data_IF_011475808775
#
_entry.id   IF_011475808775
#
_cell.length_a   1.000
_cell.length_b   1.000
_cell.length_c   1.000
_cell.angle_alpha   90.00
_cell.angle_beta   90.00
_cell.angle_gamma   90.00
#
_symmetry.space_group_name_H-M   'P 1'
#
loop_
_entity.id
_entity.type
_entity.pdbx_description
1 polymer ?
#
# COMPACT_ATOMS: atom_id res chain seq x y z
N UNK A 1 -0.39 -1.16 4.60
CA UNK A 1 0.33 -1.98 5.89
C UNK A 1 1.12 -3.30 5.54
N UNK A 2 -0.10 -3.99 4.62
CA UNK A 2 0.74 -5.67 4.13
C UNK A 2 2.19 -5.84 3.62
N UNK A 3 1.89 -4.68 2.81
CA UNK A 3 3.12 -4.71 1.88
C UNK A 3 4.72 -4.35 3.09
N UNK A 4 4.49 -3.32 3.88
CA UNK A 4 5.58 -2.82 5.09
C UNK A 4 5.52 -4.11 6.06
N UNK A 5 4.48 -5.11 6.47
CA UNK A 5 5.13 -5.95 6.94
C UNK A 5 5.70 -7.07 6.26
N UNK A 6 5.19 -7.44 5.34
CA UNK A 6 5.75 -8.33 4.60
C UNK A 6 7.35 -7.84 4.38
N UNK A 7 7.65 -6.13 3.93
CA UNK A 7 9.09 -6.05 3.65
C UNK A 7 9.91 -5.95 4.98
N UNK A 8 9.27 -5.79 6.13
CA UNK A 8 10.12 -6.17 7.61
C UNK A 8 10.46 -6.87 7.63
N UNK A 9 9.91 -8.34 7.57
CA UNK A 9 10.23 -9.47 7.68
C UNK A 9 11.04 -9.90 6.27
N UNK A 10 11.56 -9.12 5.59
CA UNK A 10 12.52 -9.52 4.44
C UNK A 10 11.43 -10.96 3.49
N UNK A 11 10.15 -10.41 3.43
CA UNK A 11 9.68 -11.84 2.59
C UNK A 11 9.43 -11.50 1.69
N UNK A 12 9.73 -11.59 0.35
CA UNK A 12 9.91 -11.00 -0.91
C UNK A 12 9.52 -12.29 -2.32
N UNK A 13 9.30 -11.52 -3.15
CA UNK A 13 9.05 -12.33 -4.36
C UNK A 13 10.28 -13.00 -5.10
N UNK A 14 10.82 -14.10 -5.23
CA UNK A 14 12.23 -14.33 -6.07
C UNK A 14 12.48 -13.79 -7.45
N UNK A 15 13.16 -13.54 -8.03
CA UNK A 15 13.52 -13.07 -9.21
C UNK A 15 14.03 -11.97 -9.33
N UNK A 16 14.06 -11.14 -10.45
CA UNK A 16 14.35 -9.45 -10.47
C UNK A 16 12.99 -8.43 -11.31
N UNK A 17 13.51 -7.51 -10.01
CA UNK A 17 12.27 -6.52 -10.46
C UNK A 17 12.42 -6.15 -11.65
N UNK A 18 13.91 -5.64 -12.17
CA UNK A 18 14.20 -5.27 -13.40
C UNK A 18 15.54 -5.97 -13.83
N UNK A 19 15.30 -6.75 -14.54
CA UNK A 19 16.21 -7.30 -15.39
C UNK A 19 17.30 -6.59 -16.18
N UNK A 20 17.09 -5.44 -16.62
CA UNK A 20 17.62 -4.32 -17.46
C UNK A 20 18.68 -3.68 -16.22
N UNK A 21 18.36 -3.66 -15.17
CA UNK A 21 18.81 -2.60 -14.20
C UNK A 21 19.64 -3.27 -13.09
N UNK A 22 19.72 -4.60 -12.77
CA UNK A 22 19.82 -5.85 -12.14
C UNK A 22 19.30 -5.44 -10.75
N UNK A 23 18.00 -5.28 -10.65
CA UNK A 23 17.37 -4.82 -9.77
C UNK A 23 17.07 -5.74 -8.97
N UNK A 24 16.83 -6.62 -8.10
CA UNK A 24 16.18 -7.82 -7.76
C UNK A 24 15.24 -7.47 -6.63
N UNK A 25 14.79 -8.62 -6.47
CA UNK A 25 13.66 -8.30 -5.19
C UNK A 25 14.25 -8.70 -3.65
N UNK A 26 15.09 -9.67 -3.77
CA UNK A 26 16.21 -10.07 -2.58
C UNK A 26 16.96 -8.88 -2.25
N UNK A 27 17.23 -7.79 -2.58
CA UNK A 27 18.13 -6.80 -2.79
C UNK A 27 17.40 -5.84 -1.79
N UNK A 28 15.89 -5.43 -2.66
CA UNK A 28 15.61 -4.28 -2.28
C UNK A 28 14.74 -4.69 -0.44
N UNK A 29 14.52 -5.93 -0.37
CA UNK A 29 13.68 -6.51 1.09
C UNK A 29 14.86 -6.23 1.87
N UNK A 30 16.25 -6.32 1.66
CA UNK A 30 17.36 -6.26 2.64
C UNK A 30 17.78 -4.91 3.32
N UNK A 31 16.80 -3.53 2.35
CA UNK A 31 17.02 -2.39 2.23
C UNK A 31 15.89 -1.80 3.31
N UNK A 32 16.38 -0.74 3.68
CA UNK A 32 15.22 0.09 4.83
C UNK A 32 13.74 0.30 3.21
N UNK A 33 12.58 0.48 3.92
CA UNK A 33 11.33 0.66 2.63
C UNK A 33 11.65 1.55 1.79
N UNK A 34 11.78 3.02 2.22
CA UNK A 34 12.40 4.32 1.86
C UNK A 34 13.81 4.24 0.66
N UNK A 35 14.50 3.62 1.25
CA UNK A 35 15.98 3.41 0.34
C UNK A 35 15.51 2.15 -0.83
N UNK A 36 14.44 1.20 -0.29
CA UNK A 36 14.34 0.46 -1.85
C UNK A 36 13.36 1.04 -2.97
N UNK A 37 12.26 1.81 -2.07
CA UNK A 37 12.01 3.04 -3.40
C UNK A 37 12.88 3.52 -3.81
N UNK A 38 13.74 3.95 -3.39
CA UNK A 38 14.74 5.44 -4.30
C UNK A 38 15.61 4.23 -4.98
N UNK A 39 15.70 3.02 -4.86
CA UNK A 39 16.73 2.12 -5.16
C UNK A 39 15.61 1.64 -7.01
N UNK A 40 14.43 1.83 -7.00
CA UNK A 40 13.74 1.11 -8.09
C UNK A 40 14.03 2.14 -9.14
N UNK A 41 13.94 1.39 -10.38
CA UNK A 41 14.22 2.81 -11.42
C UNK A 41 12.92 3.90 -11.51
N UNK A 42 13.52 4.93 -11.83
CA UNK A 42 12.35 5.78 -12.44
C UNK A 42 11.83 5.40 -13.25
N UNK A 43 11.78 4.69 -14.20
CA UNK A 43 10.89 4.71 -15.14
C UNK A 43 9.79 3.35 -14.54
N UNK A 44 10.49 2.50 -13.41
CA UNK A 44 9.39 1.58 -12.58
C UNK A 44 8.68 3.04 -11.99
N UNK A 45 9.01 3.72 -11.15
CA UNK A 45 8.43 4.40 -10.11
C UNK A 45 7.07 5.17 -11.03
N UNK A 46 7.50 5.70 -12.22
CA UNK A 46 6.58 6.30 -13.36
C UNK A 46 5.41 5.09 -13.53
N UNK A 47 5.90 3.88 -13.59
CA UNK A 47 4.49 3.23 -14.12
C UNK A 47 3.50 2.88 -12.77
N UNK A 48 4.20 2.47 -11.47
CA UNK A 48 3.45 2.63 -10.74
C UNK A 48 2.35 3.99 -10.25
N UNK A 49 3.27 5.00 -10.38
CA UNK A 49 2.49 6.46 -10.03
C UNK A 49 1.19 6.10 -11.27
N UNK A 50 1.38 6.09 -12.37
CA UNK A 50 0.72 6.28 -13.77
C UNK A 50 -0.37 5.49 -13.39
N UNK A 51 0.07 3.86 -12.90
CA UNK A 51 -0.96 2.74 -12.84
C UNK A 51 -1.85 3.35 -11.29
N UNK A 52 -1.87 3.37 -10.68
CA UNK A 52 -2.53 4.40 -9.37
C UNK A 52 -3.32 5.21 -9.81
N UNK A 53 -2.70 6.90 -10.75
CA UNK A 53 -3.72 7.76 -11.25
C UNK A 53 -4.26 7.20 -11.85
N UNK A 54 -4.10 6.48 -13.10
CA UNK A 54 -5.01 5.40 -13.63
C UNK A 54 -6.42 4.82 -13.50
N UNK A 55 -6.29 4.21 -12.39
CA UNK A 55 -7.52 3.60 -11.44
C UNK A 55 -7.93 4.30 -10.95
N UNK A 56 -7.52 5.37 -9.83
CA UNK A 56 -8.28 6.58 -9.59
C UNK A 56 -9.04 7.74 -10.38
N UNK A 57 -8.27 8.05 -12.06
CA UNK A 57 -9.36 8.35 -12.65
C UNK A 57 -10.61 7.48 -13.18
N UNK A 58 -10.11 6.32 -13.65
CA UNK A 58 -11.18 5.50 -14.14
C UNK A 58 -12.06 5.38 -12.44
N UNK A 59 -11.86 5.06 -11.27
CA UNK A 59 -12.66 4.89 -10.55
C UNK A 59 -14.09 6.61 -10.49
N UNK A 60 -13.41 7.68 -10.97
CA UNK A 60 -14.07 8.66 -10.55
C UNK A 60 -14.81 8.77 -11.99
N UNK A 61 -14.55 8.50 -13.19
CA UNK A 61 -15.30 8.50 -14.61
C UNK A 61 -16.24 7.67 -14.97
N UNK A 62 -15.30 6.40 -14.63
CA UNK A 62 -16.08 5.25 -15.23
C UNK A 62 -17.69 4.48 -13.88
N UNK A 63 -17.76 5.39 -12.82
CA UNK A 63 -18.53 5.10 -11.65
C UNK A 63 -20.14 5.65 -12.20
N UNK A 64 -21.25 4.64 -12.26
CA UNK A 64 -22.08 4.88 -12.79
C UNK A 64 -23.10 5.66 -11.77
N UNK A 65 -22.75 5.81 -10.63
CA UNK A 65 -23.44 6.41 -9.21
C UNK A 65 -22.81 8.29 -9.75
N UNK A 66 -21.70 8.38 -10.38
CA UNK A 66 -20.94 9.44 -10.21
C UNK A 66 -19.81 9.61 -8.85
N UNK A 67 -19.21 10.64 -9.27
CA UNK A 67 -18.28 11.09 -7.85
C UNK A 67 -19.18 11.21 -6.55
N UNK A 68 -18.39 10.65 -5.24
CA UNK A 68 -19.05 10.44 -3.33
C UNK A 68 -19.31 12.25 -3.52
N UNK A 69 -19.13 13.31 -4.49
CA UNK A 69 -19.43 14.48 -3.67
C UNK A 69 -20.92 14.71 -4.90
N UNK A 70 -20.95 13.91 -5.26
CA UNK A 70 -22.45 14.42 -6.43
C UNK A 70 -23.49 13.11 -6.03
N UNK A 71 -22.85 12.69 -4.71
CA UNK A 71 -24.40 11.57 -4.40
C UNK A 71 -23.90 10.23 -4.53
N UNK A 72 -22.88 9.68 -4.73
CA UNK A 72 -22.19 8.56 -5.06
C UNK A 72 -21.78 8.19 -3.76
N UNK A 73 -21.55 6.60 -3.70
CA UNK A 73 -21.10 6.08 -2.40
C UNK A 73 -20.02 5.69 -2.28
N UNK A 74 -19.07 6.52 -1.43
CA UNK A 74 -17.94 5.95 -0.94
C UNK A 74 -17.21 4.53 -1.17
N UNK A 75 -16.39 4.66 -1.81
CA UNK A 75 -15.83 3.11 -1.77
C UNK A 75 -16.65 2.09 -2.47
N UNK A 76 -17.77 2.73 -3.25
CA UNK A 76 -18.56 1.48 -4.40
C UNK A 76 -17.51 2.16 -5.51
N UNK A 77 -16.96 0.80 -6.03
CA UNK A 77 -15.82 0.78 -7.06
C UNK A 77 -16.37 -0.18 -8.43
N UNK A 78 -18.32 0.00 -8.83
CA UNK A 78 -18.74 -0.81 -9.39
C UNK A 78 -17.91 -1.66 -10.96
N UNK A 79 -16.96 -0.88 -10.90
CA UNK A 79 -16.22 -0.87 -12.71
C UNK A 79 -15.39 -2.09 -12.25
N UNK A 80 -14.56 -2.31 -10.71
CA UNK A 80 -13.92 -3.21 -10.31
C UNK A 80 -14.98 -4.44 -9.60
N UNK A 81 -16.07 -3.96 -9.69
CA UNK A 81 -17.05 -5.27 -9.28
C UNK A 81 -16.39 -6.78 -9.58
N UNK A 82 -16.19 -7.00 -10.96
CA UNK A 82 -16.35 -8.40 -11.44
C UNK A 82 -14.83 -8.49 -10.97
N UNK A 83 -13.51 -8.31 -11.03
CA UNK A 83 -12.21 -7.56 -10.93
C UNK A 83 -11.77 -8.26 -9.13
N UNK A 84 -12.33 -7.74 -8.43
CA UNK A 84 -12.68 -7.73 -7.18
C UNK A 84 -13.40 -9.02 -6.26
N UNK A 85 -14.55 -9.44 -7.02
CA UNK A 85 -15.29 -10.82 -6.08
C UNK A 85 -15.24 -11.67 -7.40
N UNK A 86 -14.19 -11.82 -8.28
CA UNK A 86 -14.15 -13.03 -8.97
C UNK A 86 -14.61 -14.43 -8.38
N UNK A 87 -14.26 -14.46 -6.87
CA UNK A 87 -14.62 -16.02 -6.53
C UNK A 87 -16.37 -15.83 -6.11
N UNK A 88 -16.93 -14.59 -5.93
CA UNK A 88 -18.13 -14.26 -5.34
C UNK A 88 -18.72 -14.06 -4.06
N UNK A 89 -17.31 -14.01 -2.95
CA UNK A 89 -18.00 -14.21 -1.82
C UNK A 89 -18.83 -13.17 -0.98
N UNK A 90 -18.96 -12.07 -2.11
CA UNK A 90 -19.88 -10.66 -1.61
C UNK A 90 -21.42 -11.34 -1.89
N UNK A 91 -21.55 -11.81 -2.79
CA UNK A 91 -22.95 -12.23 -3.49
C UNK A 91 -23.49 -13.26 -2.51
N UNK A 92 -23.13 -13.85 -1.69
CA UNK A 92 -23.28 -15.15 -0.58
C UNK A 92 -23.70 -14.06 0.86
N UNK A 93 -23.18 -12.70 0.98
CA UNK A 93 -23.33 -11.93 2.23
C UNK A 93 -24.86 -11.49 2.69
N UNK A 94 -25.48 -12.01 4.22
CA UNK A 94 -26.63 -11.37 3.68
C UNK A 94 -26.30 -9.82 4.04
N UNK A 95 -27.44 -8.38 3.75
CA UNK A 95 -27.28 -7.27 4.06
C UNK A 95 -26.29 -7.07 5.47
N UNK A 96 -26.82 -7.31 6.38
CA UNK A 96 -26.54 -7.12 8.04
C UNK A 96 -25.12 -8.00 7.36
N UNK A 97 -24.43 -9.34 7.25
CA UNK A 97 -22.70 -9.40 7.25
C UNK A 97 -22.10 -8.56 6.12
N UNK A 98 -23.03 -7.62 5.22
CA UNK A 98 -22.38 -6.82 4.42
C UNK A 98 -22.19 -5.10 5.49
N UNK A 99 -22.61 -4.90 6.00
CA UNK A 99 -22.97 -3.81 6.80
C UNK A 99 -21.71 -4.08 7.87
N UNK A 100 -21.32 -5.41 8.85
CA UNK A 100 -20.41 -5.58 9.38
C UNK A 100 -19.06 -5.79 8.70
N UNK A 101 -18.94 -6.23 7.51
CA UNK A 101 -17.53 -6.19 7.15
C UNK A 101 -16.98 -4.64 6.31
N UNK A 102 -17.92 -3.86 6.08
CA UNK A 102 -17.89 -2.83 5.48
C UNK A 102 -17.00 -1.50 7.10
N UNK A 103 -18.04 -2.16 8.15
CA UNK A 103 -17.41 -1.64 9.78
C UNK A 103 -15.83 -2.40 10.11
N UNK A 104 -15.98 -3.67 9.89
CA UNK A 104 -14.55 -4.12 9.88
C UNK A 104 -13.38 -3.34 9.10
N UNK A 105 -13.84 -3.20 8.07
CA UNK A 105 -12.60 -2.50 6.71
C UNK A 105 -12.20 -1.48 7.34
N UNK A 106 -13.61 -0.64 7.47
CA UNK A 106 -12.78 1.18 7.97
C UNK A 106 -12.04 0.69 8.86
N UNK A 107 -12.72 0.13 10.29
CA UNK A 107 -11.37 0.00 11.60
C UNK A 107 -10.07 -0.93 11.29
N UNK A 108 -10.21 -1.96 10.32
CA UNK A 108 -8.53 -2.27 9.75
C UNK A 108 -8.00 -1.14 9.09
N UNK A 109 -8.91 -0.32 8.06
CA UNK A 109 -7.85 0.58 7.54
C UNK A 109 -7.67 1.86 8.08
N UNK A 110 -8.47 2.10 9.51
CA UNK A 110 -7.56 3.08 10.16
C UNK A 110 -6.18 2.59 11.22
N UNK A 111 -6.64 1.66 11.50
CA UNK A 111 -5.49 1.05 11.87
C UNK A 111 -4.01 1.10 11.37
N UNK A 112 -4.54 0.11 9.97
CA UNK A 112 -3.52 0.02 9.30
C UNK A 112 -2.77 1.82 8.96
N UNK A 113 -3.35 2.80 9.02
CA UNK A 113 -2.85 3.99 9.38
C UNK A 113 -2.36 4.64 9.97
N UNK A 114 -2.59 4.57 11.16
CA UNK A 114 -1.84 4.58 12.58
C UNK A 114 -0.79 3.81 12.25
N UNK A 115 -0.48 2.37 12.43
CA UNK A 115 0.36 1.38 12.03
C UNK A 115 1.49 1.89 10.92
N UNK A 116 1.19 2.30 10.07
CA UNK A 116 1.85 3.03 9.08
C UNK A 116 2.55 4.40 9.71
N UNK A 117 1.68 5.21 10.20
CA UNK A 117 2.57 6.40 10.78
C UNK A 117 3.29 5.98 12.31
N UNK A 118 3.43 4.85 12.70
CA UNK A 118 4.12 4.78 13.62
C UNK A 118 5.47 3.98 13.17
N UNK A 119 5.85 3.39 11.68
CA UNK A 119 6.55 2.97 11.54
C UNK A 119 7.30 4.20 10.58
N UNK A 120 6.81 5.17 10.33
CA UNK A 120 7.59 6.38 9.72
C UNK A 120 7.96 7.33 10.59
N UNK A 121 7.39 7.50 11.96
CA UNK A 121 7.88 7.80 12.97
C UNK A 121 9.34 7.67 13.45
N UNK A 122 9.23 6.09 13.57
CA UNK A 122 10.84 5.08 13.81
C UNK A 122 11.31 5.52 13.03
N UNK A 123 11.63 5.60 11.83
CA UNK A 123 11.93 5.80 10.50
C UNK A 123 12.91 7.03 10.80
N UNK A 124 11.76 8.20 10.87
CA UNK A 124 12.58 9.63 10.78
C UNK A 124 13.00 9.92 12.46
N UNK A 125 12.97 9.31 13.56
CA UNK A 125 13.19 9.47 14.65
C UNK A 125 13.29 8.10 15.29
N UNK A 126 14.62 7.58 15.25
CA UNK A 126 15.13 6.47 15.93
C UNK A 126 14.76 6.26 17.85
N UNK A 127 13.61 5.43 18.12
CA UNK A 127 13.48 5.69 19.61
C UNK A 127 12.07 6.47 19.92
N UNK A 128 11.54 6.84 19.17
CA UNK A 128 10.35 7.29 19.03
C UNK A 128 9.14 6.44 19.34
N UNK A 129 9.31 5.20 18.84
CA UNK A 129 8.11 3.94 18.87
C UNK A 129 9.16 3.02 19.46
N UNK A 130 9.19 2.54 21.00
CA UNK A 130 9.78 1.70 21.71
C UNK A 130 9.39 0.10 21.05
N UNK A 131 8.24 0.04 20.97
CA UNK A 131 7.41 -1.15 20.41
C UNK A 131 8.35 -1.60 19.05
N UNK A 132 8.66 -0.50 18.07
CA UNK A 132 9.27 -1.09 17.12
C UNK A 132 11.04 -0.80 16.94
N UNK A 133 11.42 -0.76 17.92
CA UNK A 133 12.74 -0.81 18.08
C UNK A 133 13.84 -2.13 18.22
N UNK A 134 13.14 -3.21 18.15
CA UNK A 134 13.85 -4.56 18.11
C UNK A 134 13.26 -5.08 16.33
N UNK A 135 12.72 -4.27 15.69
CA UNK A 135 12.54 -4.65 14.40
C UNK A 135 13.88 -4.10 13.61
N UNK A 136 14.68 -5.41 12.63
CA UNK A 136 15.96 -5.24 12.19
C UNK A 136 15.76 -4.64 11.01
N UNK A 137 15.15 -4.70 10.45
CA UNK A 137 15.38 -3.34 8.76
C UNK A 137 14.58 -2.15 9.25
N UNK A 138 14.36 -1.60 10.77
CA UNK A 138 13.61 -0.01 10.90
C UNK A 138 15.50 -0.04 11.36
N UNK A 139 15.79 -0.51 12.45
CA UNK A 139 17.51 0.14 12.65
C UNK A 139 18.49 -0.03 12.07
N UNK A 140 18.92 1.75 11.60
CA UNK A 140 19.72 1.77 10.58
C UNK A 140 19.60 2.81 9.20
N UNK A 141 18.32 2.56 9.01
CA UNK A 141 17.74 3.37 7.61
C UNK A 141 17.69 5.27 7.98
N UNK A 142 18.43 5.63 7.04
CA UNK A 142 18.30 6.91 6.90
C UNK A 142 17.19 7.53 6.61
N UNK A 143 16.29 8.18 7.15
CA UNK A 143 15.12 8.88 6.55
C UNK A 143 15.36 9.94 6.15
N UNK A 144 15.03 8.91 4.30
CA UNK A 144 15.47 9.90 2.87
C UNK A 144 13.58 10.29 2.53
N UNK A 145 13.25 11.25 2.33
CA UNK A 145 11.94 11.70 2.00
C UNK A 145 11.87 10.89 0.73
N UNK A 146 10.73 10.02 0.28
CA UNK A 146 10.61 9.38 -1.49
C UNK A 146 10.51 10.41 -2.87
N UNK A 147 10.58 11.94 -2.08
CA UNK A 147 10.78 12.96 -3.48
C UNK A 147 11.88 13.56 -3.07
N UNK A 148 13.24 13.22 -2.63
CA UNK A 148 13.95 14.24 -1.91
C UNK A 148 14.62 14.88 -1.29
N UNK A 149 15.66 15.41 -0.66
CA UNK A 149 15.46 16.13 0.34
C UNK A 149 15.49 17.64 -0.38
N UNK A 150 14.28 18.85 -0.63
CA UNK A 150 14.14 19.93 -0.29
C UNK A 150 15.42 20.42 0.59
#
# INVERSE_FOLDING_TARGET
MVGFLFHINHIHFSGMLSPTYGVSFEALSNMGPFDAWNSVPLLGQMQIIFTIAGLEHASECLNPAGHYTKGGTPGDLKFLKNFWDTPGFTKKLTPAQLAEKRVSELKNGRLAMIGLASVCSALAVPGSVPFLNNAPALTGAAFALPFGTF
#
